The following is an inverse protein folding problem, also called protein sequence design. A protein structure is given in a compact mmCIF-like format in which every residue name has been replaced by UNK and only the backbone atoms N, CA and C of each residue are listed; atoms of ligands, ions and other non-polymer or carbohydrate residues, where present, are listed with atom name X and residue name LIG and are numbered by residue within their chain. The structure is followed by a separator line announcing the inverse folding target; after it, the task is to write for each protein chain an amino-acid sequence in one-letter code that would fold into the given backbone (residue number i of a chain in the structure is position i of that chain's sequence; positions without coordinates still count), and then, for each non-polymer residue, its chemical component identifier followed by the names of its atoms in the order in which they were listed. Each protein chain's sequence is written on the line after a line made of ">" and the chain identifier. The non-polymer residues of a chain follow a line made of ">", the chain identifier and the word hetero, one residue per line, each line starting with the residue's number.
data_IF_296970123093
#
_entry.id   IF_296970123093
#
_cell.length_a   1.000
_cell.length_b   1.000
_cell.length_c   1.000
_cell.angle_alpha   90.00
_cell.angle_beta   90.00
_cell.angle_gamma   90.00
#
_symmetry.space_group_name_H-M   'P 1'
#
loop_
_entity.id
_entity.type
_entity.pdbx_description
1 polymer ?
#
# COMPACT_ATOMS: atom_id res chain seq x y z
N UNK A 1 -21.55 18.15 -3.99
CA UNK A 1 -19.57 18.63 -3.59
C UNK A 1 -18.86 17.48 -3.64
N UNK A 2 -18.33 17.04 -4.51
CA UNK A 2 -17.25 16.30 -4.39
C UNK A 2 -16.47 16.43 -2.86
N UNK A 3 -16.23 15.48 -2.49
CA UNK A 3 -15.76 15.66 -0.85
C UNK A 3 -14.06 14.85 -1.62
N UNK A 4 -13.15 15.84 -1.15
CA UNK A 4 -11.85 15.90 -1.85
C UNK A 4 -11.18 15.07 -0.38
N UNK A 5 -11.56 14.02 -0.40
CA UNK A 5 -10.71 13.12 0.73
C UNK A 5 -9.02 13.18 0.47
N UNK A 6 -8.75 13.97 1.34
CA UNK A 6 -6.64 13.89 1.76
C UNK A 6 -6.35 12.41 1.61
N UNK A 7 -5.08 12.48 1.03
CA UNK A 7 -4.82 10.95 1.14
C UNK A 7 -4.74 10.65 2.75
N UNK A 8 -4.14 11.12 3.82
CA UNK A 8 -4.16 10.89 4.91
C UNK A 8 -5.35 10.43 5.34
N UNK A 9 -6.52 11.12 5.27
CA UNK A 9 -8.50 10.71 5.48
C UNK A 9 -8.42 9.07 5.35
N UNK A 10 -8.07 9.24 3.85
CA UNK A 10 -8.51 7.66 3.01
C UNK A 10 -7.40 7.01 3.56
N UNK A 11 -6.06 7.11 3.92
CA UNK A 11 -5.44 5.58 4.33
C UNK A 11 -5.69 5.94 6.04
N UNK A 12 -6.53 6.22 7.09
CA UNK A 12 -7.14 6.32 8.37
C UNK A 12 -8.05 5.44 7.94
N UNK A 13 -9.01 6.10 7.80
CA UNK A 13 -10.40 5.38 7.23
C UNK A 13 -10.45 4.38 7.02
N UNK A 14 -9.26 3.84 5.63
CA UNK A 14 -9.18 2.75 4.95
C UNK A 14 -8.59 1.60 5.89
N UNK A 15 -8.25 1.82 7.00
CA UNK A 15 -7.61 0.72 8.10
C UNK A 15 -8.57 -0.54 8.10
N UNK A 16 -10.19 -0.24 7.70
CA UNK A 16 -11.06 -1.36 7.26
C UNK A 16 -11.03 -2.49 6.52
N UNK A 17 -11.34 -4.00 6.75
CA UNK A 17 -11.27 -4.81 5.86
C UNK A 17 -12.62 -4.73 5.30
N UNK A 18 -13.38 -3.60 5.27
CA UNK A 18 -15.16 -3.65 4.80
C UNK A 18 -14.79 -2.51 3.65
N UNK A 19 -15.69 -3.04 2.59
CA UNK A 19 -15.80 -2.01 1.44
C UNK A 19 -15.71 -0.50 2.27
N UNK A 20 -14.92 0.36 1.15
CA UNK A 20 -15.06 1.53 1.84
C UNK A 20 -15.60 2.32 0.79
N UNK A 21 -16.94 2.92 1.26
CA UNK A 21 -18.12 3.94 0.49
C UNK A 21 -17.69 4.83 -0.70
N UNK A 22 -16.46 5.34 -0.14
CA UNK A 22 -15.53 6.28 -1.05
C UNK A 22 -15.47 5.03 -2.45
N UNK A 23 -14.35 4.38 -2.07
CA UNK A 23 -14.54 3.50 -3.32
C UNK A 23 -15.28 3.08 -4.32
N UNK A 24 -16.31 2.52 -3.23
CA UNK A 24 -17.82 1.73 -4.37
C UNK A 24 -18.39 3.16 -5.01
N UNK A 25 -18.53 4.30 -4.47
CA UNK A 25 -19.26 5.39 -5.39
C UNK A 25 -17.84 5.79 -6.33
N UNK A 26 -16.78 5.73 -6.40
CA UNK A 26 -15.54 5.88 -7.46
C UNK A 26 -15.97 4.62 -8.55
N UNK A 27 -15.82 3.29 -7.99
CA UNK A 27 -16.27 2.22 -9.12
C UNK A 27 -18.16 2.26 -9.63
N UNK A 28 -19.03 2.93 -8.90
CA UNK A 28 -20.23 2.78 -9.53
C UNK A 28 -20.33 4.17 -10.49
N UNK A 29 -19.51 5.16 -10.15
CA UNK A 29 -19.43 6.28 -10.91
C UNK A 29 -19.07 5.74 -12.68
N UNK A 30 -17.86 5.10 -12.45
CA UNK A 30 -17.50 4.27 -13.84
C UNK A 30 -16.81 5.87 -14.53
N UNK A 31 -15.77 6.77 -13.87
CA UNK A 31 -15.63 7.55 -14.45
C UNK A 31 -13.82 7.32 -15.15
N UNK A 32 -13.58 6.58 -13.79
CA UNK A 32 -11.58 6.39 -14.21
C UNK A 32 -11.60 5.47 -13.50
N UNK A 33 -11.47 4.12 -14.30
CA UNK A 33 -10.87 2.63 -13.60
C UNK A 33 -9.12 2.98 -13.44
N UNK A 34 -8.62 3.57 -13.60
CA UNK A 34 -7.38 3.76 -12.96
C UNK A 34 -7.36 4.40 -11.59
N UNK A 35 -8.57 5.35 -11.20
CA UNK A 35 -8.38 6.06 -9.83
C UNK A 35 -9.06 4.59 -9.19
N UNK A 36 -10.27 4.18 -9.77
CA UNK A 36 -10.55 2.97 -8.53
C UNK A 36 -9.75 1.21 -8.68
N UNK A 37 -8.71 1.05 -9.40
CA UNK A 37 -7.71 0.21 -8.89
C UNK A 37 -6.74 0.51 -8.15
N UNK A 38 -6.46 2.09 -8.44
CA UNK A 38 -5.07 2.75 -7.25
C UNK A 38 -6.01 2.90 -5.86
N UNK A 39 -7.24 3.07 -5.79
CA UNK A 39 -7.83 3.46 -4.43
C UNK A 39 -8.18 1.83 -3.76
N UNK A 40 -8.54 0.99 -4.61
CA UNK A 40 -8.46 -0.50 -3.97
C UNK A 40 -6.96 -1.15 -3.53
N UNK A 41 -6.08 -0.64 -4.35
CA UNK A 41 -4.78 -0.97 -3.94
C UNK A 41 -4.53 -0.27 -1.89
N UNK A 42 -4.55 1.48 -2.05
CA UNK A 42 -4.54 1.93 -0.92
C UNK A 42 -4.98 1.45 -0.27
N UNK A 43 -6.33 0.74 -0.03
CA UNK A 43 -7.22 0.39 0.72
C UNK A 43 -6.57 -1.41 1.25
N UNK A 44 -6.04 -2.05 0.46
CA UNK A 44 -5.32 -3.49 0.78
C UNK A 44 -4.33 -2.83 1.61
N UNK A 45 -3.63 -1.90 1.34
CA UNK A 45 -1.98 -1.75 1.64
C UNK A 45 -2.36 -1.33 3.01
N UNK A 46 -3.61 -0.21 3.72
CA UNK A 46 -3.69 0.22 4.93
C UNK A 46 -4.38 -0.83 5.87
N UNK A 47 -5.02 -1.80 5.08
CA UNK A 47 -5.76 -2.82 5.94
C UNK A 47 -4.77 -4.02 6.27
N UNK A 48 -3.54 -4.10 5.50
CA UNK A 48 -2.36 -5.32 5.66
C UNK A 48 -3.37 -6.23 4.97
N UNK A 49 -3.65 -6.31 3.45
CA UNK A 49 -4.60 -7.35 2.80
C UNK A 49 -5.86 -7.04 3.24
N UNK A 50 -6.81 -7.17 2.29
CA UNK A 50 -8.46 -7.47 2.19
C UNK A 50 -8.97 -8.81 2.76
N UNK A 51 -10.13 -9.24 3.44
CA UNK A 51 -10.71 -10.34 3.33
C UNK A 51 -10.90 -10.92 1.90
N UNK A 52 -10.94 -12.33 1.65
CA UNK A 52 -11.67 -13.18 0.23
C UNK A 52 -12.44 -12.76 -0.10
N UNK A 53 -13.89 -12.19 0.79
CA UNK A 53 -15.13 -11.63 0.61
C UNK A 53 -15.31 -10.66 -0.17
N UNK A 54 -14.61 -9.12 0.60
CA UNK A 54 -14.58 -7.93 0.57
C UNK A 54 -13.11 -7.64 -1.26
N UNK A 55 -12.11 -8.43 -1.65
CA UNK A 55 -11.60 -8.97 -2.67
C UNK A 55 -12.97 -9.44 -3.92
N UNK A 56 -13.44 -10.59 -3.68
CA UNK A 56 -14.65 -11.28 -4.14
C UNK A 56 -15.86 -9.71 -4.76
N UNK A 57 -15.77 -9.19 -3.31
CA UNK A 57 -16.63 -8.01 -4.01
C UNK A 57 -16.29 -6.91 -5.04
N UNK A 58 -15.14 -6.46 -4.53
CA UNK A 58 -14.07 -5.79 -5.44
C UNK A 58 -14.19 -6.29 -7.12
N UNK A 59 -13.88 -7.39 -6.74
CA UNK A 59 -13.55 -7.80 -8.34
C UNK A 59 -15.20 -7.94 -9.28
N UNK A 60 -16.16 -8.25 -8.19
CA UNK A 60 -17.35 -8.14 -8.75
C UNK A 60 -18.10 -6.50 -9.18
N UNK A 61 -17.58 -5.54 -8.74
CA UNK A 61 -18.19 -4.58 -8.95
C UNK A 61 -17.46 -3.72 -9.54
N UNK A 62 -15.84 -4.15 -10.07
CA UNK A 62 -14.65 -3.70 -11.24
C UNK A 62 -15.61 -4.63 -12.69
N UNK A 63 -16.01 -5.79 -12.64
CA UNK A 63 -16.23 -6.54 -13.60
C UNK A 63 -17.40 -5.59 -14.42
N UNK A 64 -18.55 -5.46 -13.27
CA UNK A 64 -19.74 -4.75 -13.65
C UNK A 64 -19.97 -3.32 -14.44
N UNK A 65 -18.94 -2.46 -13.88
CA UNK A 65 -18.40 -1.38 -14.19
C UNK A 65 -17.45 -0.81 -15.21
N UNK A 66 -16.68 -1.75 -15.46
CA UNK A 66 -15.42 -1.36 -16.09
C UNK A 66 -15.23 -2.43 -16.86
N UNK A 67 -15.77 -3.68 -16.87
CA UNK A 67 -15.82 -5.15 -17.50
C UNK A 67 -14.47 -6.07 -17.64
N UNK A 68 -13.75 -6.75 -18.69
CA UNK A 68 -13.33 -8.07 -17.85
C UNK A 68 -11.98 -7.59 -18.28
N UNK A 69 -11.46 -6.65 -18.94
CA UNK A 69 -10.23 -6.64 -18.93
C UNK A 69 -9.58 -5.47 -18.06
N UNK A 70 -10.08 -4.69 -17.00
CA UNK A 70 -10.08 -4.25 -15.65
C UNK A 70 -10.10 -5.27 -14.49
N UNK A 71 -11.25 -5.96 -14.92
CA UNK A 71 -10.61 -7.30 -13.86
C UNK A 71 -9.45 -7.87 -14.12
N UNK A 72 -8.81 -8.39 -15.32
CA UNK A 72 -7.53 -8.82 -15.78
C UNK A 72 -6.61 -7.55 -15.06
N UNK A 73 -6.63 -6.73 -15.22
CA UNK A 73 -5.97 -5.97 -14.26
C UNK A 73 -5.26 -5.54 -13.09
N UNK A 74 -6.90 -5.60 -12.23
CA UNK A 74 -7.20 -6.07 -10.64
C UNK A 74 -6.23 -7.33 -10.18
N UNK A 75 -6.74 -8.46 -10.80
CA UNK A 75 -5.98 -9.55 -10.91
C UNK A 75 -4.70 -9.61 -10.95
N UNK A 76 -3.98 -8.92 -11.98
CA UNK A 76 -2.53 -8.99 -11.90
C UNK A 76 -2.11 -8.15 -10.65
N UNK A 77 -2.11 -6.89 -10.09
CA UNK A 77 -2.31 -6.32 -9.00
C UNK A 77 -2.26 -7.21 -7.71
N UNK A 78 -3.06 -8.00 -8.04
CA UNK A 78 -3.31 -9.29 -6.46
C UNK A 78 -1.93 -10.14 -7.18
N UNK A 79 -1.41 -10.68 -8.16
CA UNK A 79 -0.27 -11.60 -8.48
C UNK A 79 1.20 -10.44 -8.25
N UNK A 80 1.21 -9.38 -8.28
CA UNK A 80 2.18 -8.43 -8.08
C UNK A 80 2.34 -8.20 -6.80
N UNK A 81 1.47 -9.13 -5.32
CA UNK A 81 1.32 -8.53 -4.33
C UNK A 81 1.43 -7.28 -3.75
N UNK A 82 0.64 -6.09 -4.35
CA UNK A 82 -0.20 -4.87 -4.64
C UNK A 82 -1.25 -4.94 -3.96
N UNK A 83 -1.96 -5.83 -4.25
CA UNK A 83 -3.96 -6.10 -3.34
C UNK A 83 -3.53 -7.28 -2.77
N UNK A 84 -3.28 -7.29 -1.81
CA UNK A 84 -3.34 -8.95 -1.03
C UNK A 84 -4.47 -9.55 -0.33
N UNK A 85 -4.83 -10.64 -0.92
CA UNK A 85 -5.57 -11.26 0.22
C UNK A 85 -4.72 -11.42 1.79
N UNK A 86 -5.67 -11.23 2.62
CA UNK A 86 -5.27 -11.25 4.00
C UNK A 86 -5.43 -12.47 4.51
N UNK A 87 -4.24 -13.16 5.61
CA UNK A 87 -3.90 -14.71 6.00
C UNK A 87 -3.29 -15.24 4.58
N UNK A 88 -2.58 -15.05 3.72
CA UNK A 88 -1.51 -15.69 2.68
C UNK A 88 -2.56 -17.06 1.92
N UNK A 89 -3.70 -17.75 2.30
CA UNK A 89 -4.01 -18.26 1.53
C UNK A 89 -4.54 -18.47 0.08
N UNK A 90 -4.52 -17.30 -0.28
CA UNK A 90 -4.83 -17.37 -1.46
C UNK A 90 -3.77 -17.71 -2.97
N UNK A 91 -4.55 -18.27 -3.87
CA UNK A 91 -3.76 -18.96 -4.87
C UNK A 91 -2.54 -17.56 -6.10
N UNK A 92 -3.09 -16.29 -5.66
CA UNK A 92 -2.53 -15.25 -6.30
C UNK A 92 -1.99 -14.40 -4.89
N UNK A 93 -0.74 -14.60 -4.87
CA UNK A 93 0.45 -14.30 -4.04
C UNK A 93 1.50 -14.40 -4.72
N UNK A 94 2.55 -12.96 -4.15
CA UNK A 94 3.37 -12.51 -4.31
C UNK A 94 5.00 -13.38 -4.01
N UNK A 95 5.72 -13.98 -4.53
CA UNK A 95 7.17 -14.27 -3.92
C UNK A 95 7.98 -13.48 -2.76
N UNK A 96 7.19 -12.31 -2.22
CA UNK A 96 7.76 -11.84 -1.40
C UNK A 96 7.23 -11.10 -0.41
N UNK A 97 8.36 -10.35 0.85
CA UNK A 97 7.40 -10.16 2.09
C UNK A 97 7.00 -9.21 2.08
N UNK A 98 5.22 -8.99 2.26
CA UNK A 98 4.21 -8.24 2.84
C UNK A 98 4.85 -6.92 3.11
N UNK A 99 4.44 -5.63 2.61
CA UNK A 99 4.47 -4.35 3.31
C UNK A 99 3.90 -4.82 4.49
N UNK A 100 3.91 -4.20 5.60
CA UNK A 100 3.47 -4.58 6.95
C UNK A 100 2.85 -2.57 6.87
N UNK A 101 2.11 -2.17 6.37
CA UNK A 101 1.62 -0.75 6.41
C UNK A 101 1.46 0.11 7.81
N UNK A 102 0.40 -0.99 8.64
CA UNK A 102 0.16 -0.15 9.88
C UNK A 102 1.24 -0.08 10.85
N UNK A 103 2.13 -1.18 10.72
CA UNK A 103 3.28 -1.08 11.58
C UNK A 103 3.77 0.01 11.20
N UNK A 104 4.39 0.21 9.97
CA UNK A 104 5.39 1.24 9.03
C UNK A 104 4.98 2.55 9.19
N UNK A 105 3.67 2.99 9.70
CA UNK A 105 2.54 4.09 9.35
C UNK A 105 3.12 4.70 10.90
N UNK A 106 3.10 3.83 12.10
CA UNK A 106 3.44 3.74 13.48
C UNK A 106 4.66 3.85 13.44
N UNK A 107 5.72 3.04 13.08
CA UNK A 107 7.75 3.29 12.79
C UNK A 107 8.04 4.52 12.40
N UNK A 108 7.88 5.15 11.13
CA UNK A 108 8.01 5.96 10.70
C UNK A 108 7.01 7.23 10.43
N UNK A 109 5.94 7.43 11.72
CA UNK A 109 5.29 8.41 11.21
C UNK A 109 4.82 9.17 9.90
N UNK A 110 4.08 8.26 9.29
CA UNK A 110 4.30 8.55 8.10
C UNK A 110 2.77 9.27 7.82
N UNK A 111 2.05 9.59 9.09
CA UNK A 111 0.54 10.66 9.16
C UNK A 111 1.13 11.64 10.03
N UNK A 112 1.10 12.74 9.51
CA UNK A 112 1.30 13.90 10.56
C UNK A 112 0.11 14.78 10.63
N UNK A 113 -0.07 14.79 12.19
CA UNK A 113 -1.60 15.29 12.89
C UNK A 113 -1.75 16.44 12.31
N UNK A 114 -0.49 17.39 12.33
CA UNK A 114 -0.30 19.09 11.88
C UNK A 114 0.61 19.52 10.70
N UNK A 115 0.04 19.56 9.64
CA UNK A 115 0.83 19.36 8.50
C UNK A 115 0.46 21.10 8.47
N UNK A 116 1.61 22.07 8.00
CA UNK A 116 1.27 23.34 7.02
C UNK A 116 1.82 23.21 5.80
N UNK A 117 1.01 23.16 4.87
CA UNK A 117 1.53 23.18 3.56
C UNK A 117 2.59 24.43 2.91
N UNK A 118 2.69 25.57 4.09
CA UNK A 118 3.42 26.63 3.80
C UNK A 118 5.15 26.27 4.71
N UNK A 119 5.13 25.17 5.37
CA UNK A 119 6.36 24.92 5.91
C UNK A 119 6.55 24.16 5.24
N UNK A 120 8.25 23.81 4.81
CA UNK A 120 8.70 22.62 4.07
C UNK A 120 9.42 21.93 5.09
N UNK A 121 9.55 22.25 6.48
CA UNK A 121 10.33 21.25 7.78
C UNK A 121 10.38 19.34 7.47
N UNK A 122 8.70 19.24 7.07
CA UNK A 122 8.62 18.52 7.42
C UNK A 122 8.13 17.47 5.64
N UNK A 123 8.66 16.97 4.86
CA UNK A 123 8.07 16.20 4.06
C UNK A 123 6.65 15.57 3.68
N UNK A 124 5.80 15.43 5.20
CA UNK A 124 4.34 15.25 5.10
C UNK A 124 3.83 16.21 4.56
N UNK A 125 4.20 17.77 3.66
CA UNK A 125 3.58 19.14 3.46
C UNK A 125 3.11 18.22 1.86
N UNK A 126 3.94 17.71 1.40
CA UNK A 126 3.70 17.62 0.07
C UNK A 126 2.69 16.87 -0.35
N UNK A 127 2.25 15.70 0.93
CA UNK A 127 0.70 15.10 0.48
C UNK A 127 -0.19 15.43 1.51
N UNK A 128 -0.43 16.78 2.06
CA UNK A 128 -1.33 17.19 3.02
C UNK A 128 -1.67 16.15 4.25
N UNK A 129 -0.19 15.75 4.83
CA UNK A 129 -0.27 14.85 6.02
C UNK A 129 0.24 14.02 6.11
N UNK A 130 0.36 13.20 4.67
CA UNK A 130 1.35 11.95 4.11
C UNK A 130 2.77 12.32 4.00
N UNK A 131 3.77 11.61 4.99
CA UNK A 131 5.61 11.57 4.76
C UNK A 131 5.00 10.05 3.91
N UNK A 132 5.76 10.18 2.30
CA UNK A 132 6.26 9.00 2.06
C UNK A 132 7.49 7.98 2.70
N UNK A 133 6.90 6.96 2.91
CA UNK A 133 7.83 6.03 3.80
C UNK A 133 9.04 5.92 3.06
N UNK A 134 9.40 5.57 1.65
CA UNK A 134 10.96 6.17 0.79
C UNK A 134 11.80 6.92 1.53
N UNK A 135 11.01 8.78 2.18
CA UNK A 135 11.31 9.42 2.56
C UNK A 135 11.61 9.43 3.43
N UNK A 136 10.89 8.72 4.72
CA UNK A 136 11.60 8.38 5.85
C UNK A 136 12.36 7.68 6.23
N UNK A 137 12.48 6.85 5.50
CA UNK A 137 13.52 5.63 5.46
C UNK A 137 15.28 6.38 5.35
N UNK A 138 14.85 7.28 4.24
CA UNK A 138 16.12 8.22 3.81
C UNK A 138 16.58 8.82 4.65
N UNK A 139 15.57 9.86 5.69
CA UNK A 139 15.65 10.63 6.77
C UNK A 139 16.42 10.12 7.79
N UNK A 140 15.75 8.96 8.24
CA UNK A 140 16.63 7.83 9.39
C UNK A 140 17.88 7.22 8.78
N UNK A 141 17.88 6.75 7.89
CA UNK A 141 19.16 6.55 7.43
C UNK A 141 20.25 7.53 7.40
N UNK A 142 19.91 8.56 7.14
CA UNK A 142 21.04 10.05 7.22
C UNK A 142 21.36 9.98 8.15
N UNK A 143 20.30 10.46 9.46
CA UNK A 143 20.67 10.56 10.46
C UNK A 143 21.27 9.27 11.45
N UNK A 144 21.40 8.25 11.03
CA UNK A 144 22.00 6.95 11.53
C UNK A 144 23.41 7.01 11.27
N UNK A 145 23.66 7.66 10.03
CA UNK A 145 24.79 7.61 8.54
C UNK A 145 25.00 6.07 8.37
N UNK A 146 23.48 5.83 8.02
CA UNK A 146 23.60 4.14 7.71
C UNK A 146 23.87 3.07 8.86
N UNK A 147 24.70 3.46 9.79
CA UNK A 147 24.99 2.71 11.05
C UNK A 147 24.37 1.27 10.90
N UNK A 148 24.44 -0.28 10.70
CA UNK A 148 23.83 -1.10 10.99
C UNK A 148 22.44 -1.63 9.99
N UNK A 149 23.00 -0.61 8.58
CA UNK A 149 21.88 -0.99 7.56
C UNK A 149 21.88 -2.80 6.84
N UNK A 150 23.21 -2.78 7.35
CA UNK A 150 23.20 -4.19 6.80
C UNK A 150 22.63 -5.46 7.67
N UNK A 151 22.45 -5.17 8.83
CA UNK A 151 21.86 -6.30 9.85
C UNK A 151 20.29 -6.49 9.83
N UNK A 152 19.71 -5.36 9.24
CA UNK A 152 18.11 -5.73 8.70
C UNK A 152 17.70 -6.83 7.44
N UNK A 153 18.79 -7.17 7.08
CA UNK A 153 18.56 -8.39 6.05
C UNK A 153 19.00 -9.57 6.84
N UNK A 154 19.84 -9.44 7.74
CA UNK A 154 20.05 -11.15 8.00
C UNK A 154 18.85 -12.15 8.89
N UNK A 155 17.45 -11.38 9.09
CA UNK A 155 16.41 -12.01 9.42
C UNK A 155 15.82 -13.13 8.50
N UNK A 156 16.60 -14.33 8.60
CA UNK A 156 15.83 -15.57 7.94
C UNK A 156 14.47 -16.07 7.52
N UNK A 157 13.75 -15.39 6.50
CA UNK A 157 12.56 -15.29 6.21
C UNK A 157 13.26 -16.18 4.93
N UNK A 158 12.72 -17.69 5.70
CA UNK A 158 12.24 -18.71 4.45
C UNK A 158 13.90 -19.27 3.55
N UNK A 159 14.82 -20.42 4.20
CA UNK A 159 15.27 -21.29 3.40
C UNK A 159 16.71 -20.86 2.64
N UNK A 160 16.75 -19.30 2.41
CA UNK A 160 17.91 -18.74 1.61
C UNK A 160 18.71 -17.66 2.77
N UNK A 161 20.28 -18.75 2.23
CA UNK A 161 21.23 -17.75 2.49
C UNK A 161 21.95 -16.56 1.71
N UNK A 162 22.17 -15.77 3.01
CA UNK A 162 23.15 -14.31 2.63
C UNK A 162 23.17 -13.66 1.54
N UNK A 163 22.97 -12.16 1.53
CA UNK A 163 22.72 -11.39 0.60
C UNK A 163 23.70 -11.52 -0.23
N UNK A 164 25.14 -12.15 0.42
CA UNK A 164 26.52 -12.38 -0.63
C UNK A 164 26.18 -13.00 -1.91
N UNK A 165 24.90 -13.89 -2.27
CA UNK A 165 24.85 -15.32 -3.08
C UNK A 165 24.57 -14.48 -4.22
N UNK A 166 23.87 -13.27 -3.96
CA UNK A 166 22.89 -12.63 -4.70
C UNK A 166 23.86 -11.64 -6.39
N UNK A 167 24.66 -11.87 -6.09
CA UNK A 167 25.94 -10.76 -6.99
C UNK A 167 27.35 -11.31 -7.15
N UNK A 168 27.32 -12.72 -7.06
CA UNK A 168 28.46 -13.42 -7.73
C UNK A 168 27.79 -13.93 -9.20
N UNK A 169 28.24 -13.53 -10.31
CA UNK A 169 28.36 -13.75 -11.28
C UNK A 169 30.40 -14.21 -11.18
N UNK A 170 30.07 -15.79 -11.18
CA UNK A 170 30.75 -16.40 -12.21
C UNK A 170 29.98 -16.99 -13.85
#
# INVERSE_FOLDING_TARGET
>A
MAHFWSLSELLESASSDKIHPFIEDTIVTGDDVNAALRLIAIHALAANGLKPATLHQYRRMIMQSFGVEALNKLLKLQKMGVVRERGGSGKLNADYVPVMFSHMKKQYSLLAENVSETNTSDFAYAYSGYAPLLVRILEEGDRVRWAGWHKTFDGTVGGMSSFNDMFSFE
#
